data_IF_238645655291
#
_entry.id   IF_238645655291
#
_cell.length_a   1.000
_cell.length_b   1.000
_cell.length_c   1.000
_cell.angle_alpha   90.00
_cell.angle_beta   90.00
_cell.angle_gamma   90.00
#
_symmetry.space_group_name_H-M   'P 1'
#
loop_
_entity.id
_entity.type
_entity.pdbx_description
1 polymer ?
#
# COMPACT_ATOMS: atom_id res chain seq x y z
N UNK A 1 27.35 3.41 -16.30
CA UNK A 1 26.15 4.08 -17.23
C UNK A 1 25.92 3.34 -18.40
N UNK A 2 26.89 3.09 -18.65
CA UNK A 2 26.83 2.45 -20.23
C UNK A 2 26.00 0.82 -20.58
N UNK A 3 26.57 0.21 -19.38
CA UNK A 3 26.33 -1.46 -19.47
C UNK A 3 24.01 -1.00 -18.82
N UNK A 4 24.32 -0.56 -18.11
CA UNK A 4 22.82 -0.12 -17.66
C UNK A 4 21.64 0.01 -18.64
N UNK A 5 21.89 1.16 -19.52
CA UNK A 5 21.77 1.18 -20.91
C UNK A 5 20.97 0.46 -21.86
N UNK A 6 22.44 -0.42 -22.01
CA UNK A 6 22.29 -1.30 -23.10
C UNK A 6 21.22 -2.74 -22.60
N UNK A 7 21.24 -2.93 -20.97
CA UNK A 7 20.20 -3.72 -20.58
C UNK A 7 18.64 -3.30 -20.73
N UNK A 8 18.68 -1.82 -20.97
CA UNK A 8 17.46 -1.34 -20.39
C UNK A 8 16.86 -1.34 -22.21
N UNK A 9 17.44 -1.15 -23.46
CA UNK A 9 17.49 -1.31 -24.63
C UNK A 9 16.99 -2.90 -25.21
N UNK A 10 17.47 -3.09 -24.43
CA UNK A 10 17.24 -5.23 -24.95
C UNK A 10 16.16 -5.08 -24.14
N UNK A 11 15.69 -5.02 -22.72
CA UNK A 11 14.33 -4.99 -22.13
C UNK A 11 12.82 -4.37 -23.09
N UNK A 12 13.68 -3.33 -23.57
CA UNK A 12 12.26 -2.51 -24.08
C UNK A 12 12.49 -3.47 -25.70
N UNK A 13 13.41 -4.07 -26.12
CA UNK A 13 13.39 -4.31 -27.66
C UNK A 13 12.97 -5.72 -27.22
N UNK A 14 12.88 -6.35 -25.82
CA UNK A 14 11.82 -7.86 -25.80
C UNK A 14 10.44 -7.62 -25.32
N UNK A 15 10.11 -6.32 -24.55
CA UNK A 15 9.15 -6.09 -24.78
C UNK A 15 8.02 -5.68 -25.78
N UNK A 16 8.76 -5.22 -26.87
CA UNK A 16 8.31 -4.99 -27.93
C UNK A 16 7.51 -6.47 -28.90
N UNK A 17 8.38 -7.11 -28.90
CA UNK A 17 8.36 -8.58 -29.43
C UNK A 17 7.05 -9.12 -28.45
N UNK A 18 7.21 -8.57 -27.40
CA UNK A 18 6.31 -10.05 -26.52
C UNK A 18 4.56 -8.82 -26.62
N UNK A 19 4.83 -7.39 -27.52
CA UNK A 19 3.31 -6.63 -27.81
C UNK A 19 2.97 -7.37 -28.99
N UNK A 20 4.20 -7.37 -30.02
CA UNK A 20 3.60 -8.13 -31.07
C UNK A 20 2.88 -9.75 -31.24
N UNK A 21 3.61 -10.54 -29.91
CA UNK A 21 3.05 -12.01 -29.83
C UNK A 21 1.03 -11.49 -28.88
N UNK A 22 1.09 -10.49 -28.53
CA UNK A 22 -0.01 -10.30 -28.23
C UNK A 22 -0.19 -9.94 -26.66
N UNK A 23 1.16 -9.96 -26.21
CA UNK A 23 1.14 -10.21 -24.82
C UNK A 23 1.00 -8.60 -23.72
N UNK A 24 -0.57 -8.96 -22.74
CA UNK A 24 -0.82 -7.89 -22.20
C UNK A 24 -0.10 -6.99 -21.34
N UNK A 25 0.53 -8.32 -20.61
CA UNK A 25 1.32 -7.31 -19.42
C UNK A 25 2.25 -6.70 -20.27
N UNK A 26 2.99 -6.84 -21.53
CA UNK A 26 4.37 -6.25 -22.14
C UNK A 26 3.61 -4.89 -22.43
N UNK A 27 2.51 -4.83 -22.98
CA UNK A 27 1.31 -4.06 -23.47
C UNK A 27 1.50 -2.40 -21.92
N UNK A 28 0.95 -2.99 -21.28
CA UNK A 28 1.15 -2.33 -19.67
C UNK A 28 2.37 -1.88 -19.02
N UNK A 29 3.43 -2.82 -19.42
CA UNK A 29 4.57 -2.42 -19.07
C UNK A 29 5.09 -1.68 -19.86
N UNK A 30 4.82 -1.26 -21.04
CA UNK A 30 5.13 -0.38 -21.88
C UNK A 30 4.74 0.60 -21.71
N UNK A 31 3.44 0.55 -21.03
CA UNK A 31 2.67 2.16 -20.47
C UNK A 31 3.38 3.15 -19.65
N UNK A 32 3.98 2.11 -18.25
CA UNK A 32 4.57 2.12 -17.33
C UNK A 32 5.70 2.86 -17.81
N UNK A 33 6.56 2.36 -19.18
CA UNK A 33 7.88 2.94 -19.45
C UNK A 33 7.95 4.34 -19.41
N UNK A 34 6.87 4.81 -20.55
CA UNK A 34 6.59 5.68 -21.13
C UNK A 34 5.71 7.02 -19.62
N UNK A 35 5.12 6.16 -18.98
CA UNK A 35 4.87 7.24 -17.50
C UNK A 35 5.74 7.54 -16.78
N UNK A 36 6.77 6.83 -16.34
CA UNK A 36 7.86 7.54 -15.66
C UNK A 36 8.97 7.76 -16.63
N UNK A 37 9.00 7.88 -18.05
CA UNK A 37 10.17 8.53 -19.00
C UNK A 37 11.40 7.42 -18.99
N UNK A 38 11.33 6.03 -18.66
CA UNK A 38 12.33 5.08 -18.16
C UNK A 38 12.76 4.95 -19.47
N UNK A 39 14.24 5.48 -19.83
CA UNK A 39 15.28 5.09 -20.86
C UNK A 39 14.71 3.29 -21.69
N UNK A 40 14.73 3.86 -23.11
CA UNK A 40 15.04 4.67 -23.93
C UNK A 40 13.95 5.55 -23.93
N UNK A 41 12.81 5.45 -23.75
CA UNK A 41 11.91 6.08 -23.84
C UNK A 41 11.64 8.07 -23.10
N UNK A 42 11.26 8.71 -23.58
CA UNK A 42 11.11 10.15 -22.70
C UNK A 42 9.51 9.46 -21.85
N UNK A 43 9.38 10.61 -20.76
CA UNK A 43 8.40 10.60 -20.74
C UNK A 43 6.95 11.79 -21.21
N UNK A 44 6.55 10.48 -21.48
CA UNK A 44 4.73 10.88 -22.13
C UNK A 44 3.42 10.33 -21.76
N UNK A 45 2.83 11.21 -20.99
CA UNK A 45 1.30 10.53 -20.05
C UNK A 45 0.66 9.95 -21.39
N UNK A 46 0.35 10.94 -22.21
CA UNK A 46 -0.56 10.56 -23.43
C UNK A 46 0.00 9.47 -24.18
N UNK A 47 1.19 9.00 -24.25
CA UNK A 47 1.08 7.63 -25.05
C UNK A 47 0.72 6.81 -24.08
N UNK A 48 1.45 6.97 -22.46
CA UNK A 48 1.44 5.54 -21.37
C UNK A 48 -0.58 5.04 -21.65
N UNK A 49 -0.91 6.21 -21.72
CA UNK A 49 -2.79 6.00 -21.20
C UNK A 49 -3.32 5.82 -22.46
N UNK A 50 -2.75 5.84 -24.01
CA UNK A 50 -2.95 4.68 -25.15
C UNK A 50 -2.67 3.31 -24.64
N UNK A 51 -1.38 2.85 -24.31
CA UNK A 51 -0.67 1.53 -24.20
C UNK A 51 -1.73 1.08 -23.05
N UNK A 52 -1.84 1.90 -21.82
CA UNK A 52 -3.16 1.25 -20.93
C UNK A 52 -4.30 1.42 -21.21
N UNK A 53 -4.78 1.83 -22.27
CA UNK A 53 -6.18 1.42 -23.03
C UNK A 53 -6.26 0.77 -23.32
N UNK A 54 -5.27 -0.10 -24.34
CA UNK A 54 -4.97 -1.14 -25.10
C UNK A 54 -4.83 -2.40 -24.21
N UNK A 55 -3.96 -1.86 -22.89
CA UNK A 55 -4.38 -2.99 -21.98
C UNK A 55 -5.50 -3.02 -21.50
N UNK A 56 -6.16 -2.26 -21.11
CA UNK A 56 -7.65 -2.69 -20.24
C UNK A 56 -8.91 -2.88 -21.33
N UNK A 57 -8.74 -2.73 -22.49
CA UNK A 57 -9.58 -3.31 -23.70
C UNK A 57 -9.61 -4.97 -23.79
N UNK A 58 -8.55 -5.57 -23.61
CA UNK A 58 -8.09 -6.82 -23.16
C UNK A 58 -8.46 -7.19 -21.33
N UNK A 59 -9.30 -6.55 -20.84
CA UNK A 59 -9.69 -6.98 -19.14
C UNK A 59 -8.20 -7.09 -18.18
N UNK A 60 -7.09 -6.43 -18.65
CA UNK A 60 -5.93 -6.41 -17.77
C UNK A 60 -6.15 -5.06 -16.33
N UNK A 61 -6.64 -5.69 -15.04
CA UNK A 61 -7.21 -5.25 -14.36
C UNK A 61 -6.16 -4.27 -13.32
N UNK A 62 -4.60 -4.41 -14.11
CA UNK A 62 -3.51 -3.23 -13.81
C UNK A 62 -3.51 -2.28 -14.93
N UNK A 63 -3.79 -2.32 -15.62
CA UNK A 63 -4.29 -1.33 -16.76
C UNK A 63 -5.42 -0.71 -15.94
N UNK A 64 -6.66 -0.60 -15.79
CA UNK A 64 -7.31 -0.23 -15.48
C UNK A 64 -7.26 1.18 -14.15
N UNK A 65 -5.95 0.11 -13.45
CA UNK A 65 -5.34 0.40 -11.70
C UNK A 65 -4.29 2.27 -12.34
N UNK A 66 -3.48 1.81 -13.48
CA UNK A 66 -2.47 2.66 -13.98
C UNK A 66 -3.41 3.91 -14.65
N UNK A 67 -4.86 3.98 -15.40
CA UNK A 67 -5.48 4.58 -15.75
C UNK A 67 -6.27 5.61 -14.62
N UNK A 68 -6.80 4.77 -13.48
CA UNK A 68 -7.18 5.31 -12.44
C UNK A 68 -6.46 5.98 -11.75
N UNK A 69 -5.24 5.71 -11.19
CA UNK A 69 -3.75 6.90 -10.91
C UNK A 69 -3.92 7.90 -11.66
N UNK A 70 -3.67 7.58 -12.87
CA UNK A 70 -3.48 8.98 -13.61
C UNK A 70 -4.67 9.88 -13.59
N UNK A 71 -5.70 9.87 -13.56
CA UNK A 71 -6.89 10.39 -13.55
C UNK A 71 -7.12 10.88 -12.24
N UNK A 72 -7.01 10.08 -11.30
CA UNK A 72 -6.73 10.96 -9.38
C UNK A 72 -5.26 12.28 -9.51
N UNK A 73 -4.56 11.74 -10.22
CA UNK A 73 -3.67 12.72 -10.03
C UNK A 73 -4.33 13.53 -11.15
N UNK A 74 -4.80 13.71 -12.06
CA UNK A 74 -4.85 14.89 -12.61
C UNK A 74 -6.45 15.57 -12.15
N UNK A 75 -6.74 15.16 -10.92
CA UNK A 75 -8.16 16.04 -10.06
C UNK A 75 -9.65 15.57 -10.72
N UNK A 76 -9.77 14.32 -11.24
CA UNK A 76 -10.65 13.42 -11.90
C UNK A 76 -11.17 12.40 -11.16
N UNK A 77 -11.67 12.75 -10.08
CA UNK A 77 -11.97 11.74 -9.24
C UNK A 77 -13.31 10.86 -9.47
N UNK A 78 -14.16 11.01 -10.51
CA UNK A 78 -15.37 10.81 -11.43
C UNK A 78 -14.43 9.62 -12.07
N UNK A 79 -13.73 9.90 -13.33
CA UNK A 79 -13.27 8.63 -14.09
C UNK A 79 -12.30 7.78 -13.10
N UNK A 80 -11.06 8.29 -12.67
CA UNK A 80 -10.30 7.20 -11.48
C UNK A 80 -11.03 6.40 -10.23
N UNK A 81 -12.33 7.01 -9.99
CA UNK A 81 -13.36 6.00 -9.35
C UNK A 81 -13.64 4.88 -10.59
N UNK A 82 -14.80 5.15 -12.00
CA UNK A 82 -15.03 4.08 -12.70
C UNK A 82 -13.64 3.23 -13.15
N UNK A 83 -12.66 3.63 -13.43
CA UNK A 83 -11.07 2.99 -13.53
C UNK A 83 -11.05 1.70 -12.21
N UNK A 84 -11.28 2.21 -11.28
CA UNK A 84 -10.96 1.39 -10.10
C UNK A 84 -12.26 0.58 -9.98
N UNK A 85 -13.22 0.88 -10.09
CA UNK A 85 -14.80 0.11 -10.09
C UNK A 85 -14.30 -1.11 -11.37
N UNK A 86 -13.57 -0.53 -12.81
CA UNK A 86 -13.40 -1.90 -13.45
C UNK A 86 -12.95 -3.06 -12.95
N UNK A 87 -11.36 -2.65 -12.37
CA UNK A 87 -10.28 -3.18 -11.78
C UNK A 87 -10.79 -4.20 -10.69
N UNK A 88 -11.62 -3.45 -9.71
CA UNK A 88 -11.84 -4.60 -8.39
C UNK A 88 -13.57 -5.33 -8.79
N UNK A 89 -14.22 -5.11 -9.99
CA UNK A 89 -14.76 -6.43 -10.45
C UNK A 89 -13.95 -7.56 -11.16
N UNK A 90 -12.81 -7.42 -11.06
CA UNK A 90 -11.83 -8.31 -11.85
C UNK A 90 -11.31 -8.89 -10.12
N UNK A 91 -11.51 -8.74 -9.32
CA UNK A 91 -11.13 -9.36 -8.12
C UNK A 91 -9.40 -8.73 -7.44
N UNK A 92 -9.24 -7.30 -8.22
CA UNK A 92 -7.67 -6.91 -8.13
C UNK A 92 -7.57 -5.90 -6.64
N UNK A 93 -7.64 -6.58 -6.13
CA UNK A 93 -7.01 -6.09 -4.23
C UNK A 93 -6.93 -5.15 -4.18
N UNK A 94 -5.66 -4.58 -4.62
CA UNK A 94 -5.78 -3.03 -4.44
C UNK A 94 -6.75 -2.47 -4.82
N UNK A 95 -7.25 -2.21 -6.10
CA UNK A 95 -8.49 -1.31 -6.56
C UNK A 95 -9.49 -2.47 -5.75
N UNK A 96 -9.76 -3.11 -5.21
CA UNK A 96 -10.78 -3.23 -4.29
C UNK A 96 -10.83 -2.29 -2.95
N UNK A 97 -9.21 -2.06 -2.45
CA UNK A 97 -8.77 -1.10 -1.23
C UNK A 97 -9.27 0.38 -1.70
N UNK A 98 -8.85 0.52 -2.74
CA UNK A 98 -8.99 2.08 -3.79
C UNK A 98 -10.82 2.55 -3.36
N UNK A 99 -11.76 1.22 -4.28
CA UNK A 99 -12.76 1.79 -3.82
C UNK A 99 -13.20 2.23 -2.56
N UNK A 100 -12.65 1.03 -1.46
CA UNK A 100 -13.16 0.61 0.08
C UNK A 100 -12.86 2.67 0.72
N UNK A 101 -11.58 3.44 0.31
CA UNK A 101 -11.22 4.42 0.68
C UNK A 101 -12.23 6.19 0.08
N UNK A 102 -12.77 5.61 -1.63
CA UNK A 102 -13.81 6.69 -1.78
C UNK A 102 -15.42 6.34 -1.26
N UNK A 103 -15.53 5.07 -0.93
CA UNK A 103 -16.59 5.02 0.16
C UNK A 103 -16.50 5.83 1.85
N UNK A 104 -15.16 5.60 2.53
CA UNK A 104 -14.59 5.86 3.44
C UNK A 104 -14.86 7.40 3.73
N UNK A 105 -14.15 8.20 2.34
CA UNK A 105 -13.76 9.53 2.48
C UNK A 105 -14.59 10.54 1.84
N UNK A 106 -15.66 9.47 1.29
CA UNK A 106 -16.83 10.62 0.60
C UNK A 106 -16.23 10.88 -0.83
N UNK A 107 -14.89 10.41 -1.42
CA UNK A 107 -14.55 10.48 -2.72
C UNK A 107 -15.40 10.89 -3.82
N UNK A 108 -15.92 11.95 -4.62
CA UNK A 108 -17.05 11.22 -5.84
C UNK A 108 -18.11 10.35 -5.33
N UNK A 109 -18.75 9.79 -4.29
CA UNK A 109 -19.38 8.79 -3.94
C UNK A 109 -19.98 9.30 -2.25
N UNK A 110 -20.74 9.33 -2.07
CA UNK A 110 -21.36 9.33 -0.78
C UNK A 110 -20.43 8.31 -0.10
N UNK A 111 -20.23 9.07 1.26
CA UNK A 111 -19.95 8.78 2.34
C UNK A 111 -20.21 7.32 2.96
N UNK A 112 -19.65 6.04 2.91
CA UNK A 112 -20.49 5.19 3.59
C UNK A 112 -19.03 4.18 3.83
N UNK A 113 -19.14 4.22 5.31
CA UNK A 113 -18.61 3.45 6.24
C UNK A 113 -18.50 1.79 6.15
N UNK A 114 -20.06 1.64 5.95
CA UNK A 114 -20.63 -0.07 5.96
C UNK A 114 -19.90 -0.62 4.59
N UNK A 115 -20.17 0.04 3.20
CA UNK A 115 -19.47 -0.25 2.11
C UNK A 115 -18.10 -0.36 2.08
N UNK A 116 -17.65 0.86 2.68
CA UNK A 116 -15.73 0.60 2.55
C UNK A 116 -14.82 -0.91 3.77
N UNK A 117 -15.70 -0.79 4.53
CA UNK A 117 -15.25 -2.09 5.18
C UNK A 117 -15.78 -2.91 4.33
N UNK A 118 -16.85 -3.71 3.69
CA UNK A 118 -17.17 -4.48 2.82
C UNK A 118 -16.30 -5.00 1.37
N UNK A 119 -15.93 -3.47 0.95
CA UNK A 119 -14.45 -3.26 0.20
C UNK A 119 -13.29 -4.12 0.37
N UNK A 120 -13.26 -3.21 2.03
CA UNK A 120 -11.81 -3.82 2.34
C UNK A 120 -11.52 -5.47 2.70
N UNK A 121 -13.03 -6.05 3.70
CA UNK A 121 -12.79 -7.37 3.50
C UNK A 121 -12.30 -8.18 2.33
N UNK A 122 -13.69 -7.81 0.93
CA UNK A 122 -12.94 -8.32 -0.20
C UNK A 122 -11.49 -8.18 -0.51
N UNK A 123 -10.69 -6.71 -0.50
CA UNK A 123 -9.36 -6.78 -0.69
C UNK A 123 -8.48 -7.86 0.03
N UNK A 124 -9.13 -8.24 1.17
CA UNK A 124 -7.97 -9.00 2.14
C UNK A 124 -8.04 -10.44 1.68
N UNK A 125 -9.81 -11.02 1.06
CA UNK A 125 -10.08 -11.85 0.99
C UNK A 125 -9.31 -12.73 -0.81
N UNK A 126 -9.25 -11.38 -1.69
CA UNK A 126 -8.53 -11.85 -2.63
C UNK A 126 -7.14 -12.44 -2.75
N UNK A 127 -6.94 -13.03 -4.02
CA UNK A 127 -6.03 -14.06 -4.11
C UNK A 127 -4.61 -13.84 -3.28
N UNK A 128 -3.54 -14.54 -2.53
CA UNK A 128 -2.31 -14.35 -2.36
C UNK A 128 -1.55 -13.33 -2.65
N UNK A 129 -1.29 -13.49 -4.61
CA UNK A 129 -0.57 -13.16 -4.85
C UNK A 129 -0.93 -11.38 -5.46
N UNK A 130 -2.04 -11.10 -4.89
CA UNK A 130 -3.02 -9.51 -5.18
C UNK A 130 -2.84 -9.11 -3.77
N UNK A 131 -3.03 -9.74 -2.76
CA UNK A 131 -3.45 -8.94 -1.40
C UNK A 131 -2.75 -7.78 -1.38
N UNK A 132 -3.75 -6.69 -0.96
CA UNK A 132 -3.63 -5.33 -0.36
C UNK A 132 -3.64 -5.32 1.30
N UNK A 133 -2.03 -5.55 1.28
CA UNK A 133 -1.44 -5.33 2.50
C UNK A 133 -2.45 -3.51 3.05
N UNK A 134 -2.86 -3.02 2.67
CA UNK A 134 -3.40 -1.26 3.05
C UNK A 134 -4.65 -1.72 3.14
N UNK A 135 -5.16 -3.00 2.82
CA UNK A 135 -6.97 -3.41 3.18
C UNK A 135 -6.97 -3.58 4.77
N UNK A 136 -5.39 -4.67 5.17
CA UNK A 136 -5.11 -4.71 6.39
C UNK A 136 -5.28 -3.77 7.30
N UNK A 137 -4.40 -2.75 6.92
CA UNK A 137 -4.14 -1.36 7.47
C UNK A 137 -5.15 -0.35 7.90
N UNK A 138 -5.90 -0.12 6.73
CA UNK A 138 -7.44 0.45 6.52
C UNK A 138 -8.67 0.01 7.66
N UNK A 139 -8.82 -1.29 7.67
CA UNK A 139 -9.63 -2.30 8.58
C UNK A 139 -8.84 -1.97 9.91
N UNK A 140 -7.69 -2.64 10.35
CA UNK A 140 -7.03 -1.87 11.57
C UNK A 140 -7.38 -0.88 12.05
N UNK A 141 -7.36 0.13 11.66
CA UNK A 141 -7.03 1.34 11.22
C UNK A 141 -8.34 1.95 12.03
N UNK A 142 -9.09 2.07 11.01
CA UNK A 142 -10.22 2.68 10.78
C UNK A 142 -11.44 1.93 11.53
N UNK A 143 -11.11 0.44 11.55
CA UNK A 143 -12.72 -0.15 11.72
C UNK A 143 -12.51 -0.90 13.60
N UNK A 144 -11.42 -1.69 13.28
CA UNK A 144 -11.24 -2.35 14.43
C UNK A 144 -10.28 -1.48 16.13
N UNK A 145 -9.67 -0.57 15.86
CA UNK A 145 -8.96 0.40 16.59
C UNK A 145 -9.97 1.64 17.38
N UNK A 146 -10.60 1.90 16.55
CA UNK A 146 -12.02 3.19 16.52
C UNK A 146 -13.27 2.29 17.29
N UNK A 147 -13.65 1.34 16.41
CA UNK A 147 -14.42 1.30 16.57
C UNK A 147 -15.35 2.50 15.73
N UNK A 148 -16.52 1.76 15.25
CA UNK A 148 -17.60 3.11 14.63
C UNK A 148 -18.84 1.89 14.53
N UNK A 149 -19.62 2.72 13.49
CA UNK A 149 -21.41 2.43 13.47
C UNK A 149 -21.67 1.09 13.18
N UNK A 150 -20.71 0.24 12.05
CA UNK A 150 -20.15 -1.33 11.42
C UNK A 150 -19.52 -2.19 12.95
N UNK A 151 -18.58 -1.89 13.17
CA UNK A 151 -17.90 -2.64 14.37
C UNK A 151 -17.59 -2.26 15.71
N UNK A 152 -17.93 -3.14 16.55
CA UNK A 152 -17.22 -2.69 17.83
C UNK A 152 -15.70 -2.29 18.00
N UNK A 153 -15.04 -2.11 18.56
CA UNK A 153 -13.86 -2.30 18.89
C UNK A 153 -13.25 -3.28 19.32
N UNK A 154 -12.03 -3.37 18.63
CA UNK A 154 -11.43 -4.99 18.78
C UNK A 154 -10.00 -4.91 18.81
N UNK A 155 -9.15 -5.01 19.45
CA UNK A 155 -7.66 -4.37 19.26
C UNK A 155 -6.96 -5.29 19.42
N UNK A 156 -6.99 -6.53 19.42
CA UNK A 156 -6.39 -7.92 19.31
C UNK A 156 -6.63 -8.46 17.91
N UNK A 157 -7.56 -8.16 17.34
CA UNK A 157 -8.03 -8.04 15.73
C UNK A 157 -7.17 -7.17 14.99
N UNK A 158 -6.98 -5.82 15.13
CA UNK A 158 -6.43 -4.38 14.55
C UNK A 158 -5.06 -4.94 15.13
N UNK A 159 -4.47 -5.57 16.05
CA UNK A 159 -2.81 -5.93 16.14
C UNK A 159 -2.73 -7.03 15.36
N UNK A 160 -3.60 -7.82 14.70
CA UNK A 160 -3.29 -8.81 14.42
C UNK A 160 -3.09 -8.56 12.63
N UNK A 161 -4.11 -7.68 12.38
CA UNK A 161 -4.25 -6.99 11.08
C UNK A 161 -2.86 -6.09 11.06
N UNK A 162 -2.39 -5.43 11.88
CA UNK A 162 -1.50 -4.41 11.44
C UNK A 162 -0.03 -5.22 11.27
N UNK A 163 -0.16 -6.24 12.17
CA UNK A 163 1.24 -7.60 12.12
C UNK A 163 1.26 -7.72 10.55
N UNK A 164 0.24 -8.59 9.69
CA UNK A 164 0.20 -8.42 8.81
C UNK A 164 0.68 -7.41 7.77
N UNK A 165 -0.19 -6.47 7.38
CA UNK A 165 0.22 -5.05 7.02
C UNK A 165 1.95 -4.58 6.90
N UNK A 166 2.05 -4.89 8.46
CA UNK A 166 3.49 -3.99 8.60
C UNK A 166 4.64 -4.50 7.68
N UNK A 167 5.11 -5.93 7.39
CA UNK A 167 5.89 -6.31 6.55
C UNK A 167 5.71 -5.52 5.12
N UNK A 168 4.70 -4.73 4.59
CA UNK A 168 4.56 -3.76 3.73
C UNK A 168 4.40 -2.46 3.21
N UNK A 169 3.67 -2.14 4.66
CA UNK A 169 2.96 -0.91 4.82
C UNK A 169 3.91 0.05 6.30
N UNK A 170 4.75 1.04 5.78
CA UNK A 170 5.26 1.26 7.00
C UNK A 170 4.48 1.92 8.01
N UNK A 171 3.70 2.98 7.57
CA UNK A 171 2.70 3.10 8.51
C UNK A 171 1.90 1.84 9.30
N UNK A 172 1.47 0.51 8.95
CA UNK A 172 1.35 0.12 9.95
C UNK A 172 2.24 -0.42 10.91
N UNK A 173 3.37 -0.44 10.74
CA UNK A 173 4.67 -0.98 11.47
C UNK A 173 4.50 -0.02 12.36
N UNK A 174 4.35 1.40 11.98
CA UNK A 174 4.44 2.56 13.08
C UNK A 174 3.22 2.52 14.06
N UNK A 175 2.16 2.66 13.46
CA UNK A 175 0.69 2.14 14.32
C UNK A 175 0.97 1.10 15.07
N UNK A 176 1.44 -0.38 14.56
CA UNK A 176 1.96 -1.36 15.83
C UNK A 176 2.95 -1.01 16.76
N UNK A 177 4.00 -0.13 16.42
CA UNK A 177 4.63 0.39 17.34
C UNK A 177 4.45 0.78 18.28
N UNK A 178 3.54 1.58 18.02
CA UNK A 178 2.62 2.87 19.15
C UNK A 178 1.80 1.84 20.23
N UNK A 179 1.48 0.70 19.25
CA UNK A 179 -0.01 -0.24 20.09
C UNK A 179 1.00 -1.15 20.97
N UNK A 180 2.22 -1.56 20.68
CA UNK A 180 2.94 -2.58 21.34
C UNK A 180 3.79 -1.61 22.51
N UNK A 181 4.07 -0.66 22.57
CA UNK A 181 4.96 0.55 23.56
C UNK A 181 3.70 1.15 24.44
N UNK A 182 2.69 0.74 24.06
CA UNK A 182 1.23 1.41 25.11
C UNK A 182 1.10 0.29 25.80
N UNK A 183 1.14 -0.97 25.69
CA UNK A 183 0.40 -2.20 26.20
C UNK A 183 2.50 -2.90 26.87
N UNK A 184 3.39 -2.78 26.21
CA UNK A 184 4.43 -2.84 27.29
C UNK A 184 4.26 -1.68 28.20
N UNK A 185 4.00 -0.89 28.28
CA UNK A 185 4.26 0.72 29.02
C UNK A 185 3.14 -0.22 30.64
N UNK A 186 2.01 -0.85 29.87
CA UNK A 186 1.13 -1.39 31.29
C UNK A 186 1.71 -2.57 31.69
N UNK A 187 2.27 -3.69 31.09
CA UNK A 187 2.36 -5.27 31.78
C UNK A 187 3.50 -6.11 31.87
N UNK A 188 4.38 -4.43 31.40
CA UNK A 188 6.22 -5.12 31.40
C UNK A 188 6.29 -6.40 30.75
N UNK A 189 5.76 -7.02 29.48
CA UNK A 189 5.74 -8.41 29.34
C UNK A 189 7.24 -7.71 28.22
N UNK A 190 7.77 -9.05 28.76
CA UNK A 190 9.25 -8.54 27.93
C UNK A 190 9.44 -9.46 26.32
N UNK A 191 8.30 -10.57 25.96
CA UNK A 191 7.97 -10.84 24.46
C UNK A 191 7.59 -9.68 23.63
N UNK A 192 6.74 -8.59 24.53
CA UNK A 192 6.31 -7.41 24.06
C UNK A 192 7.43 -6.28 23.46
N UNK A 193 8.54 -6.51 24.04
CA UNK A 193 9.56 -5.53 23.74
C UNK A 193 10.78 -6.66 23.06
N UNK A 194 10.66 -7.65 22.50
CA UNK A 194 11.54 -8.19 21.88
C UNK A 194 10.55 -7.85 20.57
N UNK A 195 9.05 -7.76 20.01
CA UNK A 195 8.63 -7.16 19.44
C UNK A 195 8.92 -5.75 18.58
N UNK A 196 8.89 -4.80 19.79
CA UNK A 196 9.01 -3.81 19.45
C UNK A 196 10.75 -3.45 18.58
N UNK A 197 11.67 -4.17 19.64
CA UNK A 197 13.35 -4.36 19.01
C UNK A 197 12.90 -4.57 17.42
N UNK A 198 12.08 -5.78 17.06
CA UNK A 198 12.15 -6.65 15.92
C UNK A 198 11.62 -5.35 14.68
N UNK A 199 10.11 -4.01 15.17
CA UNK A 199 9.82 -3.66 14.65
C UNK A 199 10.56 -2.18 14.35
N UNK A 200 11.17 -1.69 15.37
CA UNK A 200 12.08 -0.36 15.08
C UNK A 200 13.15 -0.70 13.85
N UNK A 201 13.85 -2.14 14.28
CA UNK A 201 14.47 -2.09 12.96
C UNK A 201 14.20 -2.10 11.69
N UNK A 202 12.95 -3.20 11.90
CA UNK A 202 12.22 -3.06 10.00
C UNK A 202 11.75 -1.91 9.74
N UNK A 203 11.33 -1.03 10.24
CA UNK A 203 11.32 0.21 9.97
C UNK A 203 12.79 1.37 9.46
N UNK A 204 13.47 1.13 10.24
CA UNK A 204 14.83 1.66 10.35
C UNK A 204 15.37 1.43 8.52
N UNK A 205 15.14 -0.19 8.27
CA UNK A 205 15.39 -0.23 7.06
C UNK A 205 14.54 -0.38 5.86
N UNK A 206 13.06 0.10 6.24
CA UNK A 206 12.39 0.66 5.45
C UNK A 206 12.73 1.82 3.97
N UNK A 207 12.92 1.76 2.93
CA UNK A 207 12.73 2.66 2.02
C UNK A 207 12.11 4.08 2.32
N UNK A 208 10.99 3.55 2.72
CA UNK A 208 10.63 5.41 3.10
C UNK A 208 10.99 5.61 4.48
N UNK A 209 12.22 5.35 5.51
CA UNK A 209 12.84 6.12 6.20
C UNK A 209 13.71 7.01 6.08
N UNK A 210 12.75 8.49 7.15
CA UNK A 210 13.39 9.40 7.08
C UNK A 210 13.28 10.36 8.11
N UNK A 211 13.76 11.46 9.08
CA UNK A 211 14.21 12.05 9.72
C UNK A 211 12.45 12.22 10.27
N UNK A 212 11.16 12.61 10.23
CA UNK A 212 10.12 12.15 10.90
C UNK A 212 9.49 11.05 11.22
N UNK A 213 9.65 9.90 10.70
CA UNK A 213 9.68 8.62 10.93
C UNK A 213 10.97 8.16 12.22
N UNK A 214 12.35 8.55 12.38
CA UNK A 214 12.96 8.76 13.12
C UNK A 214 12.57 9.40 14.79
N UNK A 215 12.11 10.57 14.31
CA UNK A 215 11.10 11.20 15.53
C UNK A 215 10.28 10.14 16.11
N UNK A 216 9.24 10.24 15.49
CA UNK A 216 8.15 9.19 15.82
C UNK A 216 8.90 7.79 16.84
N UNK A 217 10.47 7.05 16.20
CA UNK A 217 10.76 5.98 16.75
C UNK A 217 11.80 6.37 18.36
N UNK A 218 12.33 7.86 18.21
CA UNK A 218 12.50 8.07 19.52
C UNK A 218 11.90 8.56 20.25
N UNK A 219 10.45 9.04 19.90
CA UNK A 219 9.71 9.46 20.72
C UNK A 219 9.36 7.82 21.82
N UNK A 220 9.08 6.86 21.14
CA UNK A 220 8.54 5.54 21.71
C UNK A 220 9.94 5.56 22.32
N UNK A 221 10.73 5.03 22.41
CA UNK A 221 12.32 4.95 22.75
C UNK A 221 11.99 5.61 24.34
N UNK A 222 11.96 6.81 23.91
CA UNK A 222 12.22 8.15 25.34
C UNK A 222 10.90 7.32 26.05
N UNK A 223 9.49 7.50 25.79
CA UNK A 223 8.83 6.83 26.95
C UNK A 223 9.44 5.63 27.13
N UNK A 224 9.62 4.54 26.80
CA UNK A 224 10.30 3.45 27.53
C UNK A 224 11.15 3.26 27.93
N UNK A 225 11.92 4.21 28.07
CA UNK A 225 13.02 4.91 28.45
C UNK A 225 12.91 5.24 30.13
N UNK A 226 12.03 6.59 30.14
CA UNK A 226 11.44 7.04 31.44
C UNK A 226 10.39 6.20 31.88
N UNK A 227 10.31 5.00 32.01
CA UNK A 227 9.25 4.12 32.83
C UNK A 227 10.22 3.10 33.67
N UNK A 228 11.59 3.85 33.73
CA UNK A 228 12.68 3.38 34.58
C UNK A 228 13.06 1.61 34.91
N UNK A 229 12.66 0.82 33.99
CA UNK A 229 12.66 -0.71 34.20
C UNK A 229 13.46 -1.46 33.07
N UNK A 230 13.90 -0.38 32.09
CA UNK A 230 14.59 -1.00 30.49
C UNK A 230 16.33 -0.93 30.94
N UNK A 231 16.76 -1.83 30.99
CA UNK A 231 18.35 -2.02 30.61
C UNK A 231 18.53 -1.35 29.41
N UNK A 232 19.20 -0.51 29.42
CA UNK A 232 19.42 0.37 27.72
C UNK A 232 20.48 -0.43 27.51
N UNK A 233 21.48 -0.97 27.15
CA UNK A 233 22.55 -1.15 26.90
C UNK A 233 22.57 -2.15 25.23
N UNK A 234 21.26 -2.22 24.89
CA UNK A 234 20.86 -2.79 23.40
C UNK A 234 20.52 -1.77 22.21
N UNK A 235 20.84 -0.41 22.76
CA UNK A 235 20.48 1.00 21.75
C UNK A 235 21.68 1.65 21.09
N UNK A 236 22.97 0.83 21.96
CA UNK A 236 23.86 1.26 21.15
C UNK A 236 24.48 0.66 20.17
#
# INVERSE_FOLDING_TARGET
>A
GSKSNDELKEAFKYLNTAIEYGNVAAINAMGLLYLNGTYPVKKDINTAIEFFEKASSKDYPYAYNNLGLIYEAKGDMKKAFEFFEKSSLLDESWALNKIGEFYRNGIYVKKDMKKAFDYYNKAIEAPISTVSYYAFYNLAKYYYLTGNTVLIKDEDKAIKYLDIASSHAIEAAILLLYLYTEKYLNKKDEELYDKIKLLISRIENNPKYNESIKSIIEDNLKKLKENKHINIDILN
#
